data_IF_357639967239
#
_entry.id   IF_357639967239
#
_cell.length_a   1.000
_cell.length_b   1.000
_cell.length_c   1.000
_cell.angle_alpha   90.00
_cell.angle_beta   90.00
_cell.angle_gamma   90.00
#
_symmetry.space_group_name_H-M   'P 1'
#
loop_
_entity.id
_entity.type
_entity.pdbx_description
1 polymer ?
#
# COMPACT_ATOMS: atom_id res chain seq x y z
N UNK A 1 -6.17 -17.09 -2.49
CA UNK A 1 -6.26 -15.54 -1.88
C UNK A 1 -5.54 -15.39 -1.37
N UNK A 2 -4.43 -15.98 -0.23
CA UNK A 2 -3.69 -15.49 0.68
C UNK A 2 -2.37 -14.82 0.63
N UNK A 3 -1.87 -15.65 -0.72
CA UNK A 3 0.13 -15.25 -0.59
C UNK A 3 -0.04 -13.59 -1.24
N UNK A 4 -1.21 -12.92 -2.29
CA UNK A 4 -1.43 -11.87 -2.55
C UNK A 4 -1.40 -10.84 -1.61
N UNK A 5 -2.39 -11.09 -0.37
CA UNK A 5 -2.27 -10.26 0.12
C UNK A 5 -1.34 -9.53 1.07
N UNK A 6 -0.52 -10.93 1.21
CA UNK A 6 1.04 -10.23 2.36
C UNK A 6 1.80 -9.12 1.52
N UNK A 7 1.94 -9.50 0.28
CA UNK A 7 2.35 -8.69 -0.95
C UNK A 7 2.00 -7.40 -1.47
N UNK A 8 0.43 -7.21 -0.93
CA UNK A 8 -0.03 -5.74 -1.09
C UNK A 8 0.46 -4.99 0.14
N UNK A 9 0.20 -5.85 1.45
CA UNK A 9 0.16 -4.91 2.29
C UNK A 9 1.73 -4.68 3.01
N UNK A 10 2.33 -5.13 2.53
CA UNK A 10 4.17 -5.12 2.67
C UNK A 10 4.61 -3.99 1.45
N UNK A 11 4.09 -4.13 0.37
CA UNK A 11 3.97 -3.10 -0.28
C UNK A 11 3.26 -1.81 0.30
N UNK A 12 2.58 -1.66 1.01
CA UNK A 12 1.70 -0.07 1.42
C UNK A 12 2.92 0.18 2.26
N UNK A 13 3.17 -0.80 3.42
CA UNK A 13 4.04 -0.40 4.35
C UNK A 13 5.40 0.43 3.81
N UNK A 14 5.82 -0.35 2.67
CA UNK A 14 7.01 0.41 1.97
C UNK A 14 6.97 1.55 1.41
N UNK A 15 5.21 2.12 0.89
CA UNK A 15 5.19 3.37 0.33
C UNK A 15 4.88 4.06 1.78
N UNK A 16 4.74 4.10 3.06
CA UNK A 16 4.35 4.54 3.91
C UNK A 16 5.98 4.63 5.07
N UNK A 17 6.89 4.83 4.44
CA UNK A 17 8.01 4.45 4.99
C UNK A 17 8.97 3.44 5.60
N UNK A 18 8.27 2.28 5.63
CA UNK A 18 8.66 1.16 6.48
C UNK A 18 9.47 0.15 5.40
N UNK A 19 10.44 0.42 5.41
CA UNK A 19 11.24 0.16 4.30
C UNK A 19 12.02 -1.64 4.97
N UNK A 20 11.69 -1.59 6.05
CA UNK A 20 12.07 -3.55 6.80
C UNK A 20 11.03 -4.15 6.03
N UNK A 21 9.99 -3.97 5.35
CA UNK A 21 9.00 -4.97 5.02
C UNK A 21 9.01 -5.19 3.23
N UNK A 22 9.67 -4.66 2.77
CA UNK A 22 10.81 -4.71 1.30
C UNK A 22 11.30 -6.07 1.06
N UNK A 23 11.71 -6.73 1.86
CA UNK A 23 11.60 -8.29 1.63
C UNK A 23 10.52 -9.39 1.97
N UNK A 24 10.28 -10.31 1.00
CA UNK A 24 9.82 -11.69 1.41
C UNK A 24 10.51 -12.82 1.67
N UNK A 25 9.96 -13.71 2.27
CA UNK A 25 11.15 -14.88 2.45
C UNK A 25 10.86 -15.80 1.61
N UNK A 26 10.50 -15.68 0.50
CA UNK A 26 10.20 -16.67 -0.98
C UNK A 26 11.03 -15.02 -1.98
N UNK A 27 12.11 -15.62 -2.66
CA UNK A 27 12.35 -14.54 -3.66
C UNK A 27 11.86 -14.28 -4.30
N UNK A 28 10.92 -14.93 -5.02
CA UNK A 28 9.96 -15.25 -6.29
C UNK A 28 8.42 -14.50 -5.90
N UNK A 29 8.16 -13.90 -4.24
CA UNK A 29 7.09 -13.31 -4.35
C UNK A 29 7.37 -12.01 -4.62
N UNK A 30 6.72 -11.52 -5.31
CA UNK A 30 6.49 -10.05 -6.05
C UNK A 30 5.26 -10.17 -6.59
N UNK A 31 4.67 -8.76 -6.31
CA UNK A 31 3.99 -8.39 -6.96
C UNK A 31 4.08 -8.06 -8.83
N UNK A 32 3.60 -7.91 -9.45
CA UNK A 32 4.08 -7.81 -10.66
C UNK A 32 3.36 -6.24 -11.02
N UNK A 33 3.84 -5.76 -12.16
CA UNK A 33 3.76 -4.36 -12.37
C UNK A 33 2.27 -3.76 -12.22
N UNK A 34 1.58 -4.20 -12.73
CA UNK A 34 0.16 -3.86 -12.90
C UNK A 34 -0.33 -4.16 -11.68
N UNK A 35 -0.24 -5.10 -10.41
CA UNK A 35 -0.88 -5.15 -9.48
C UNK A 35 -0.07 -3.87 -8.59
N UNK A 36 1.25 -4.03 -8.42
CA UNK A 36 2.16 -2.72 -7.78
C UNK A 36 1.59 -1.39 -8.05
N UNK A 37 1.19 -0.92 -9.63
CA UNK A 37 0.85 0.53 -9.82
C UNK A 37 -0.86 0.40 -9.92
N UNK A 38 -1.32 -0.59 -9.21
CA UNK A 38 -2.95 -0.79 -8.91
C UNK A 38 -2.63 0.23 -7.17
N UNK A 39 -1.72 -0.88 -6.59
CA UNK A 39 -1.53 -0.45 -4.97
C UNK A 39 -1.36 0.71 -4.88
N UNK A 40 -0.52 1.09 -5.77
CA UNK A 40 0.30 2.51 -5.56
C UNK A 40 -0.93 3.93 -5.96
N UNK A 41 -1.67 3.45 -6.82
CA UNK A 41 -3.28 4.30 -7.25
C UNK A 41 -4.16 4.55 -6.25
N UNK A 42 -4.18 3.09 -6.05
CA UNK A 42 -5.30 3.42 -4.92
C UNK A 42 -4.53 3.91 -3.52
N UNK A 43 -3.76 3.75 -3.27
CA UNK A 43 -3.35 4.30 -1.97
C UNK A 43 -3.47 5.51 -1.95
N UNK A 44 -2.83 6.05 -3.10
CA UNK A 44 -2.89 7.80 -3.52
C UNK A 44 -4.27 8.33 -3.63
N UNK A 45 -5.32 7.35 -4.12
CA UNK A 45 -6.84 8.10 -3.94
C UNK A 45 -7.05 7.89 -2.48
N UNK A 46 -6.88 6.70 -1.92
CA UNK A 46 -7.34 6.80 -0.35
C UNK A 46 -7.11 8.04 0.57
N UNK A 47 -5.47 8.12 0.41
CA UNK A 47 -4.77 9.18 0.98
C UNK A 47 -5.20 10.68 1.00
N UNK A 48 -5.17 10.79 -0.51
CA UNK A 48 -6.10 12.15 -0.69
C UNK A 48 -7.42 12.68 -0.54
N UNK A 49 -8.46 11.16 -0.46
CA UNK A 49 -9.62 11.32 0.13
C UNK A 49 -9.81 11.69 1.57
N UNK A 50 -9.27 10.67 1.99
CA UNK A 50 -8.81 10.77 3.63
C UNK A 50 -8.35 12.24 3.98
N UNK A 51 -7.45 12.85 3.70
CA UNK A 51 -6.99 14.07 4.16
C UNK A 51 -7.95 15.13 3.65
N UNK A 52 -8.94 15.15 2.87
CA UNK A 52 -9.99 16.11 2.50
C UNK A 52 -10.78 15.91 3.74
N UNK A 53 -11.19 14.83 3.29
CA UNK A 53 -12.43 14.25 4.56
C UNK A 53 -12.38 14.63 5.76
N UNK A 54 -11.23 14.41 6.43
CA UNK A 54 -10.81 14.20 7.80
C UNK A 54 -10.81 15.65 8.55
N UNK A 55 -10.39 16.19 7.51
CA UNK A 55 -10.22 18.05 7.40
C UNK A 55 -11.77 18.59 7.73
N UNK A 56 -12.49 18.32 6.84
CA UNK A 56 -13.72 18.83 6.63
C UNK A 56 -14.82 17.77 8.47
N UNK A 57 -14.51 17.08 8.63
CA UNK A 57 -15.04 16.59 10.22
C UNK A 57 -14.07 16.89 11.73
N UNK A 58 -13.55 18.04 11.24
CA UNK A 58 -12.93 18.47 12.31
C UNK A 58 -12.35 17.81 13.39
N UNK A 59 -11.61 16.08 12.04
CA UNK A 59 -11.01 15.50 13.25
C UNK A 59 -9.05 15.84 13.16
N UNK A 60 -8.97 17.26 12.75
CA UNK A 60 -7.61 17.49 13.10
C UNK A 60 -7.75 19.18 13.54
#
# INVERSE_FOLDING_TARGET
EGCDLVLYYKHLMVLNGDTEYSLHFNQTDVLTDAQRNYAEQQYALFRSWYASWSAEQNLA
#
